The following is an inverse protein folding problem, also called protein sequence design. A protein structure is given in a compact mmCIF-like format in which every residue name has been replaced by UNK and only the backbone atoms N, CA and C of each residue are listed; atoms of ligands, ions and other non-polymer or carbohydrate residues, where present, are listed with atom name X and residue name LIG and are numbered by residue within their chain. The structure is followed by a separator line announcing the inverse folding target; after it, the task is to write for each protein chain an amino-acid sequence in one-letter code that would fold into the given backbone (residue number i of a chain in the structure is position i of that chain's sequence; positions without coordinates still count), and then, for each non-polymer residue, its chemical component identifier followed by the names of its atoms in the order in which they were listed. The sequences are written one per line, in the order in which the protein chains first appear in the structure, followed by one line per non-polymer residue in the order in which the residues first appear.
data_IF_551975831724
#
_entry.id   IF_551975831724
#
_cell.length_a   1.000
_cell.length_b   1.000
_cell.length_c   1.000
_cell.angle_alpha   90.00
_cell.angle_beta   90.00
_cell.angle_gamma   90.00
#
_symmetry.space_group_name_H-M   'P 1'
#
loop_
_entity.id
_entity.type
_entity.pdbx_description
1 polymer ?
#
# COMPACT_ATOMS: atom_id res chain seq x y z
N UNK A 1 13.32 -19.65 0.69
CA UNK A 1 12.39 -19.08 -0.68
C UNK A 1 13.77 -19.98 -1.92
N UNK A 2 14.67 -19.60 -1.72
CA UNK A 2 15.87 -20.21 -2.58
C UNK A 2 15.86 -21.55 -3.06
N UNK A 3 16.05 -22.06 -2.10
CA UNK A 3 16.25 -23.70 -1.75
C UNK A 3 14.71 -24.30 -2.64
N UNK A 4 13.56 -23.45 -2.46
CA UNK A 4 11.90 -24.24 -3.35
C UNK A 4 12.44 -23.53 -4.63
N UNK A 5 12.71 -22.16 -5.19
CA UNK A 5 12.99 -22.16 -5.94
C UNK A 5 13.83 -23.12 -7.02
N UNK A 6 15.10 -23.42 -6.64
CA UNK A 6 15.84 -24.54 -6.94
C UNK A 6 15.79 -25.61 -7.26
N UNK A 7 14.49 -26.27 -6.10
CA UNK A 7 14.02 -27.64 -6.30
C UNK A 7 12.47 -27.52 -6.56
N UNK A 8 11.75 -26.51 -7.38
CA UNK A 8 10.44 -27.08 -7.86
C UNK A 8 10.27 -27.69 -8.59
N UNK A 9 9.62 -28.90 -9.06
CA UNK A 9 10.01 -29.42 -10.28
C UNK A 9 8.51 -29.62 -10.98
N UNK A 10 7.57 -29.59 -10.36
CA UNK A 10 5.89 -29.54 -10.80
C UNK A 10 5.61 -28.75 -11.88
N UNK A 11 5.57 -29.28 -12.73
CA UNK A 11 5.05 -28.22 -13.97
C UNK A 11 3.43 -27.33 -13.82
N UNK A 12 3.20 -26.50 -13.97
CA UNK A 12 1.85 -25.95 -14.10
C UNK A 12 1.32 -26.78 -15.54
N UNK A 13 0.68 -27.38 -15.88
CA UNK A 13 -0.38 -27.11 -17.20
C UNK A 13 -1.31 -27.49 -17.17
N UNK A 14 -1.63 -26.61 -18.32
CA UNK A 14 -3.77 -26.37 -18.15
C UNK A 14 -3.79 -24.70 -19.00
N UNK A 15 -5.10 -24.65 -19.17
CA UNK A 15 -5.58 -23.34 -19.73
C UNK A 15 -5.23 -22.25 -18.31
N UNK A 16 -4.96 -20.89 -19.19
CA UNK A 16 -4.36 -19.34 -18.10
C UNK A 16 -6.09 -19.00 -18.52
N UNK A 17 -6.82 -18.39 -17.33
CA UNK A 17 -8.49 -18.00 -16.91
C UNK A 17 -7.87 -16.89 -15.87
N UNK A 18 -9.44 -15.92 -16.22
CA UNK A 18 -9.36 -15.34 -14.85
C UNK A 18 -10.38 -14.78 -14.92
N UNK A 19 -11.18 -14.65 -13.77
CA UNK A 19 -12.79 -13.77 -13.60
C UNK A 19 -12.61 -12.87 -12.70
N UNK A 20 -13.01 -11.54 -12.82
CA UNK A 20 -12.94 -10.58 -11.81
C UNK A 20 -14.52 -9.72 -11.79
N UNK A 21 -14.02 -9.29 -10.49
CA UNK A 21 -15.32 -8.32 -10.29
C UNK A 21 -15.45 -6.87 -9.67
N UNK A 22 -15.76 -6.61 -9.97
CA UNK A 22 -15.88 -4.58 -9.06
C UNK A 22 -17.12 -4.50 -8.14
N UNK A 23 -16.84 -3.89 -6.96
CA UNK A 23 -17.90 -4.43 -6.11
C UNK A 23 -17.91 -3.72 -4.94
N UNK A 24 -19.06 -2.79 -5.02
CA UNK A 24 -19.41 -1.89 -3.47
C UNK A 24 -19.33 -2.64 -2.65
N UNK A 25 -18.65 -2.00 -1.35
CA UNK A 25 -18.62 -2.65 0.09
C UNK A 25 -19.13 -1.69 0.79
N UNK A 26 -19.88 -0.77 0.62
CA UNK A 26 -20.58 0.00 1.40
C UNK A 26 -21.74 -0.54 1.94
N UNK A 27 -22.56 -1.33 1.18
CA UNK A 27 -24.00 -2.19 1.96
C UNK A 27 -24.29 -3.63 0.95
N UNK A 28 -23.15 -4.19 0.46
CA UNK A 28 -23.08 -5.55 0.04
C UNK A 28 -23.93 -6.45 0.81
N UNK A 29 -25.09 -7.25 -0.02
CA UNK A 29 -25.68 -8.15 0.13
C UNK A 29 -24.57 -9.50 0.76
N UNK A 30 -24.84 -10.30 2.33
CA UNK A 30 -24.37 -11.59 2.38
C UNK A 30 -25.30 -11.71 2.59
N UNK A 31 -25.47 -13.40 2.20
CA UNK A 31 -26.34 -14.41 2.17
C UNK A 31 -25.50 -15.20 3.61
N UNK A 32 -26.78 -15.81 4.45
CA UNK A 32 -26.99 -16.71 5.34
C UNK A 32 -25.70 -17.98 5.07
N UNK A 33 -25.78 -18.12 4.03
CA UNK A 33 -24.63 -19.38 3.62
C UNK A 33 -23.02 -19.34 4.15
N UNK A 34 -23.30 -18.09 4.06
CA UNK A 34 -21.87 -17.12 4.82
C UNK A 34 -22.14 -16.77 5.82
N UNK A 35 -22.82 -15.98 6.42
CA UNK A 35 -22.81 -15.15 7.68
C UNK A 35 -23.66 -16.18 8.91
N UNK A 36 -23.84 -17.64 8.59
CA UNK A 36 -24.45 -18.35 9.72
C UNK A 36 -25.32 -17.55 10.61
N UNK A 37 -25.79 -15.97 10.29
CA UNK A 37 -26.61 -15.27 11.10
C UNK A 37 -27.84 -14.58 10.15
N UNK A 38 -28.46 -15.39 9.60
CA UNK A 38 -29.43 -14.61 9.07
C UNK A 38 -28.51 -13.63 7.45
N UNK A 39 -29.47 -13.27 7.02
CA UNK A 39 -28.63 -12.20 5.86
C UNK A 39 -28.49 -10.98 6.48
N UNK A 40 -27.41 -10.43 5.96
CA UNK A 40 -26.67 -9.41 6.90
C UNK A 40 -26.10 -8.12 5.58
N UNK A 41 -25.53 -7.12 6.19
CA UNK A 41 -24.72 -6.23 5.08
C UNK A 41 -23.23 -5.68 5.44
N UNK A 42 -22.71 -5.40 4.16
CA UNK A 42 -21.09 -4.63 4.47
C UNK A 42 -21.87 -3.66 5.15
N UNK A 43 -20.53 -2.70 5.33
CA UNK A 43 -20.71 -1.03 5.77
C UNK A 43 -19.94 0.09 4.95
N UNK A 44 -20.57 1.03 5.22
CA UNK A 44 -19.55 2.31 4.56
C UNK A 44 -18.43 2.35 5.40
N UNK A 45 -16.98 2.48 4.61
CA UNK A 45 -15.35 2.12 5.13
C UNK A 45 -15.79 3.27 6.37
N UNK A 46 -14.98 2.88 8.01
CA UNK A 46 -15.04 3.22 9.02
C UNK A 46 -14.01 2.99 9.38
N UNK A 47 -12.36 3.34 9.98
CA UNK A 47 -11.38 3.00 10.69
C UNK A 47 -12.15 3.14 12.36
N UNK A 48 -11.59 1.96 13.06
CA UNK A 48 -11.79 1.88 14.58
C UNK A 48 -10.59 2.69 15.25
N UNK A 49 -11.24 2.99 16.93
CA UNK A 49 -9.95 3.35 17.88
C UNK A 49 -8.41 2.67 18.04
N UNK A 50 -8.93 1.18 17.91
CA UNK A 50 -8.10 0.25 17.58
C UNK A 50 -6.58 0.19 17.33
N UNK A 51 -7.16 0.49 15.18
CA UNK A 51 -6.42 0.92 14.28
C UNK A 51 -5.50 1.79 15.19
N UNK A 52 -5.54 2.98 15.90
CA UNK A 52 -4.90 3.96 16.36
C UNK A 52 -4.20 3.49 17.73
N UNK A 53 -4.68 2.71 18.01
CA UNK A 53 -3.87 2.28 19.47
C UNK A 53 -2.98 1.27 18.67
N UNK A 54 -2.35 0.90 17.73
CA UNK A 54 -1.12 0.13 16.99
C UNK A 54 -1.42 -1.34 17.63
N UNK A 55 -0.61 -2.65 17.76
CA UNK A 55 -0.70 -3.75 17.99
C UNK A 55 0.17 -4.32 18.77
N UNK A 56 -0.13 -4.43 20.06
CA UNK A 56 0.35 -5.32 21.58
C UNK A 56 1.88 -6.18 20.86
N UNK A 57 2.00 -6.86 19.85
CA UNK A 57 2.75 -7.22 19.11
C UNK A 57 4.03 -6.83 18.22
N UNK A 58 3.54 -5.50 17.62
CA UNK A 58 4.43 -5.01 16.25
C UNK A 58 4.58 -3.93 16.83
N UNK A 59 4.10 -3.12 17.96
CA UNK A 59 4.10 -1.98 18.63
C UNK A 59 3.31 -0.74 19.09
N UNK A 60 3.15 -0.05 20.13
CA UNK A 60 2.23 0.81 20.30
C UNK A 60 1.85 1.84 19.08
N UNK A 61 0.49 2.12 18.92
CA UNK A 61 -0.06 3.57 18.69
C UNK A 61 0.16 4.63 19.10
N UNK A 62 -0.81 5.26 18.49
CA UNK A 62 -1.20 7.07 19.34
C UNK A 62 -1.60 6.93 20.84
N UNK A 63 -1.04 7.17 22.24
CA UNK A 63 -1.16 6.92 23.39
C UNK A 63 -2.65 7.31 23.90
N UNK A 64 -3.69 7.86 23.23
CA UNK A 64 -4.71 8.70 23.16
C UNK A 64 -5.85 6.65 23.25
N UNK A 65 -5.18 5.70 22.44
CA UNK A 65 -5.80 4.69 21.99
C UNK A 65 -5.12 3.59 22.67
N UNK A 66 -5.98 2.33 22.38
CA UNK A 66 -5.47 1.07 22.44
C UNK A 66 -6.07 -0.22 22.09
N UNK A 67 -5.22 -0.96 22.21
CA UNK A 67 -5.69 -2.35 21.04
C UNK A 67 -7.05 -2.94 22.29
N UNK A 68 -8.46 -2.95 21.35
CA UNK A 68 -9.52 -3.76 22.14
C UNK A 68 -10.50 -2.80 22.34
N UNK A 69 -10.40 -1.70 22.60
CA UNK A 69 -10.89 -0.59 22.41
C UNK A 69 -12.76 -0.12 21.54
N UNK A 70 -13.33 -0.79 22.34
CA UNK A 70 -14.76 -0.85 21.59
C UNK A 70 -15.70 -0.05 22.36
N UNK A 71 -15.30 1.28 23.07
CA UNK A 71 -15.98 2.23 23.73
C UNK A 71 -15.60 3.31 23.19
N UNK A 72 -16.99 3.86 22.52
CA UNK A 72 -17.31 5.50 21.69
C UNK A 72 -16.90 6.67 23.13
N UNK A 73 -15.73 7.60 22.69
CA UNK A 73 -15.67 8.47 23.81
C UNK A 73 -15.76 10.27 22.75
N UNK A 74 -16.48 10.01 23.94
CA UNK A 74 -17.65 11.98 22.95
C UNK A 74 -16.09 12.97 22.73
N UNK A 75 -15.94 13.05 23.87
CA UNK A 75 -14.41 14.26 24.41
C UNK A 75 -13.46 13.84 23.01
N UNK A 76 -13.26 12.77 22.80
CA UNK A 76 -12.01 12.22 22.02
C UNK A 76 -12.02 12.50 20.41
N UNK A 77 -14.22 12.31 20.07
CA UNK A 77 -14.80 12.65 18.71
C UNK A 77 -14.75 13.95 18.54
N UNK A 78 -15.05 14.94 20.00
CA UNK A 78 -15.08 16.03 19.40
C UNK A 78 -14.05 16.78 19.25
N UNK A 79 -12.41 16.00 19.85
CA UNK A 79 -11.18 16.40 19.65
C UNK A 79 -10.43 15.93 17.54
N UNK A 80 -10.64 14.78 17.76
CA UNK A 80 -10.66 14.36 16.38
C UNK A 80 -11.51 14.82 15.34
N UNK A 81 -12.36 15.43 15.41
CA UNK A 81 -13.38 15.92 14.62
C UNK A 81 -12.93 17.52 13.88
N UNK A 82 -12.74 17.93 15.45
CA UNK A 82 -11.70 19.66 15.41
C UNK A 82 -10.40 19.80 15.16
N UNK A 83 -9.71 18.70 14.79
CA UNK A 83 -8.42 18.40 14.58
C UNK A 83 -8.56 18.09 13.16
N UNK A 84 -9.32 17.26 12.84
CA UNK A 84 -9.27 16.42 11.30
C UNK A 84 -10.37 16.71 10.26
N UNK A 85 -11.14 17.37 10.64
CA UNK A 85 -11.95 18.08 9.77
C UNK A 85 -13.14 17.11 8.83
N UNK A 86 -13.31 15.84 9.98
CA UNK A 86 -13.80 14.47 9.08
C UNK A 86 -15.01 14.62 9.74
N UNK A 87 -16.37 14.78 8.70
CA UNK A 87 -17.65 14.68 9.32
C UNK A 87 -17.83 13.47 10.30
N UNK A 88 -19.46 13.52 10.87
CA UNK A 88 -19.49 13.15 12.46
C UNK A 88 -20.41 11.53 11.40
N UNK A 89 -19.81 10.42 11.70
CA UNK A 89 -20.57 9.43 11.02
C UNK A 89 -22.12 9.52 12.00
N UNK A 90 -23.32 8.77 11.03
CA UNK A 90 -24.63 8.58 10.96
C UNK A 90 -24.95 7.44 12.08
N UNK A 91 -25.66 7.29 13.01
CA UNK A 91 -25.82 6.51 14.04
C UNK A 91 -26.00 4.90 13.10
N UNK A 92 -26.77 4.99 12.09
CA UNK A 92 -26.64 4.48 10.94
C UNK A 92 -25.39 3.36 10.46
N UNK A 93 -24.57 3.99 10.79
CA UNK A 93 -23.36 3.54 10.31
C UNK A 93 -22.28 2.91 11.43
N UNK A 94 -22.84 3.29 12.98
CA UNK A 94 -21.89 2.99 14.00
C UNK A 94 -22.54 1.64 14.55
N UNK A 95 -24.16 1.38 14.44
CA UNK A 95 -24.42 0.52 14.37
C UNK A 95 -24.26 -0.72 13.06
N UNK A 96 -24.02 -0.65 12.18
CA UNK A 96 -23.47 -1.39 11.34
C UNK A 96 -21.71 -1.49 11.54
N UNK A 97 -20.98 -0.70 12.25
CA UNK A 97 -19.81 -1.04 12.44
C UNK A 97 -19.62 -1.95 13.68
N UNK A 98 -20.87 -1.83 14.48
CA UNK A 98 -20.30 -2.45 15.78
C UNK A 98 -20.08 -3.69 16.28
N UNK A 99 -19.13 -4.00 16.65
CA UNK A 99 -18.52 -3.12 18.52
C UNK A 99 -17.63 -2.17 18.27
N UNK A 100 -17.10 -1.88 17.14
CA UNK A 100 -16.24 -0.93 17.00
C UNK A 100 -16.56 0.40 17.19
N UNK A 101 -15.44 0.87 18.03
CA UNK A 101 -15.40 2.49 18.57
C UNK A 101 -15.14 2.91 17.11
N UNK A 102 -15.57 3.94 16.74
CA UNK A 102 -15.20 4.90 15.25
C UNK A 102 -14.32 5.83 15.62
N UNK A 103 -12.97 6.27 14.50
CA UNK A 103 -12.40 7.01 14.91
C UNK A 103 -12.43 7.81 13.97
N UNK A 104 -12.65 7.78 12.24
CA UNK A 104 -13.07 8.36 11.59
C UNK A 104 -13.96 7.41 10.46
N UNK A 105 -14.83 7.71 9.39
CA UNK A 105 -15.43 7.36 8.79
C UNK A 105 -15.15 8.07 7.24
N UNK A 106 -14.49 7.07 6.15
CA UNK A 106 -13.98 7.32 5.20
C UNK A 106 -15.04 6.80 4.18
N UNK A 107 -16.73 6.69 4.41
CA UNK A 107 -17.52 5.81 3.36
C UNK A 107 -18.58 6.46 2.98
N UNK A 108 -19.58 7.32 3.43
CA UNK A 108 -20.65 7.97 3.66
C UNK A 108 -20.40 9.22 2.87
N UNK A 109 -18.95 9.83 2.39
CA UNK A 109 -19.00 11.01 1.96
C UNK A 109 -19.17 11.35 0.27
N UNK A 110 -19.59 12.48 0.19
CA UNK A 110 -20.09 12.57 -1.59
C UNK A 110 -19.14 13.71 -2.22
N UNK A 111 -17.81 13.27 -3.12
CA UNK A 111 -17.57 11.92 -2.89
C UNK A 111 -16.69 11.34 -1.60
N UNK A 112 -16.86 10.03 -1.48
CA UNK A 112 -16.53 9.72 -0.39
C UNK A 112 -14.63 9.17 -0.04
N UNK A 113 -14.21 9.22 1.29
CA UNK A 113 -12.69 9.72 1.38
C UNK A 113 -12.07 8.76 0.43
N UNK A 114 -12.77 7.50 0.31
CA UNK A 114 -11.92 6.06 0.06
C UNK A 114 -12.61 5.26 -0.84
N UNK A 115 -12.43 5.15 -1.75
CA UNK A 115 -13.45 4.22 -2.84
C UNK A 115 -14.05 3.07 -1.84
N UNK A 116 -15.16 2.92 -2.16
CA UNK A 116 -15.91 1.74 -1.75
C UNK A 116 -16.30 0.49 -2.65
N UNK A 117 -15.54 0.62 -4.19
CA UNK A 117 -15.66 0.00 -4.98
C UNK A 117 -14.37 -0.99 -4.95
N UNK A 118 -14.57 -2.17 -4.72
CA UNK A 118 -13.47 -2.99 -4.55
C UNK A 118 -13.39 -4.65 -5.93
N UNK A 119 -11.78 -4.51 -6.13
CA UNK A 119 -11.46 -5.26 -7.29
C UNK A 119 -11.04 -6.64 -6.58
N UNK A 120 -11.80 -7.76 -7.23
CA UNK A 120 -11.65 -9.49 -6.40
C UNK A 120 -11.25 -9.65 -7.63
N UNK A 121 -10.00 -10.89 -8.11
CA UNK A 121 -9.88 -11.33 -9.14
C UNK A 121 -9.42 -12.53 -9.14
N UNK A 122 -9.68 -13.84 -9.78
CA UNK A 122 -9.42 -15.21 -9.50
C UNK A 122 -8.92 -15.66 -10.77
N UNK A 123 -7.75 -15.99 -10.56
CA UNK A 123 -6.19 -16.25 -12.10
C UNK A 123 -6.50 -17.58 -11.58
N UNK A 124 -6.51 -18.33 -12.97
CA UNK A 124 -5.80 -19.52 -12.87
C UNK A 124 -4.68 -19.91 -14.40
N UNK A 125 -4.20 -20.85 -13.40
CA UNK A 125 -2.56 -21.46 -14.38
C UNK A 125 -2.77 -22.39 -14.36
N UNK A 126 -3.12 -23.37 -15.24
CA UNK A 126 -3.17 -25.06 -15.10
C UNK A 126 -3.87 -25.09 -13.91
N UNK A 127 -3.18 -26.17 -12.73
CA UNK A 127 -3.66 -26.76 -11.83
C UNK A 127 -3.64 -25.52 -10.08
N UNK A 128 -3.13 -24.16 -10.90
CA UNK A 128 -3.10 -23.51 -9.33
C UNK A 128 -3.95 -22.21 -9.71
N UNK A 129 -4.38 -21.98 -8.85
CA UNK A 129 -5.27 -21.41 -8.51
C UNK A 129 -5.20 -19.86 -7.34
N UNK A 130 -5.12 -18.36 -8.40
CA UNK A 130 -4.85 -17.58 -7.38
C UNK A 130 -5.77 -16.25 -6.96
N UNK A 131 -6.57 -16.32 -5.66
CA UNK A 131 -7.44 -15.08 -5.55
C UNK A 131 -6.89 -14.15 -4.64
N UNK A 132 -7.08 -13.19 -5.94
CA UNK A 132 -6.17 -11.94 -5.55
C UNK A 132 -7.40 -11.02 -4.78
N UNK A 133 -6.91 -9.92 -3.76
CA UNK A 133 -7.87 -9.78 -2.72
C UNK A 133 -6.69 -8.05 -2.50
N UNK A 134 -8.00 -6.93 -2.33
CA UNK A 134 -7.38 -5.73 -2.45
C UNK A 134 -6.76 -5.76 -0.57
N UNK A 135 -6.44 -6.32 0.06
CA UNK A 135 -6.45 -6.26 1.33
C UNK A 135 -5.26 -7.64 2.17
N UNK A 136 -5.26 -6.84 3.40
CA UNK A 136 -4.77 -7.68 4.54
C UNK A 136 -5.36 -8.66 4.68
N UNK A 137 -4.95 -10.07 4.64
CA UNK A 137 -5.87 -11.11 5.28
C UNK A 137 -5.62 -11.70 6.56
N UNK A 138 -6.23 -11.80 7.64
CA UNK A 138 -5.57 -13.14 8.75
C UNK A 138 -5.58 -14.22 8.68
N UNK A 139 -4.92 -15.11 9.14
CA UNK A 139 -4.49 -16.67 9.21
C UNK A 139 -6.14 -17.18 8.79
N UNK A 140 -6.61 -16.99 9.34
CA UNK A 140 -7.68 -17.48 9.71
C UNK A 140 -8.90 -17.13 8.93
N UNK A 141 -9.01 -15.83 8.11
CA UNK A 141 -9.66 -15.21 7.25
C UNK A 141 -9.28 -15.93 5.93
N UNK A 142 -7.96 -16.23 5.35
CA UNK A 142 -7.22 -16.70 4.39
C UNK A 142 -7.23 -18.27 4.35
N UNK A 143 -7.47 -18.88 5.45
CA UNK A 143 -8.22 -20.31 5.42
C UNK A 143 -8.97 -20.22 4.92
N UNK A 144 -10.52 -19.57 5.15
CA UNK A 144 -11.59 -19.60 5.19
C UNK A 144 -11.93 -19.17 3.90
N UNK A 145 -11.29 -18.18 3.38
CA UNK A 145 -11.24 -17.66 1.91
C UNK A 145 -10.83 -19.16 0.98
N UNK A 146 -9.98 -19.76 1.38
CA UNK A 146 -9.54 -20.46 0.21
C UNK A 146 -10.36 -21.78 0.39
N UNK A 147 -10.74 -22.04 1.50
CA UNK A 147 -12.21 -23.14 1.18
C UNK A 147 -13.16 -23.07 1.03
N UNK A 148 -13.83 -21.42 0.50
CA UNK A 148 -15.08 -21.19 0.17
C UNK A 148 -14.48 -21.84 -1.74
N UNK A 149 -13.15 -21.20 -1.91
CA UNK A 149 -13.24 -21.55 -3.41
C UNK A 149 -12.89 -22.93 -3.76
N UNK A 150 -11.91 -22.93 -2.72
CA UNK A 150 -12.09 -25.23 -2.78
C UNK A 150 -13.61 -25.88 -3.38
N UNK A 151 -14.49 -25.60 -2.30
CA UNK A 151 -15.85 -25.76 -2.63
C UNK A 151 -16.56 -25.81 -3.72
N UNK A 152 -16.10 -24.76 -4.98
CA UNK A 152 -16.88 -25.01 -6.12
C UNK A 152 -16.06 -25.04 -7.20
N UNK A 153 -14.61 -25.48 -7.46
CA UNK A 153 -13.55 -26.24 -7.79
C UNK A 153 -13.94 -27.42 -7.82
N UNK A 154 -13.53 -28.31 -9.40
CA UNK A 154 -13.25 -29.74 -9.42
C UNK A 154 -11.81 -29.68 -8.91
N UNK A 155 -11.34 -31.23 -9.28
CA UNK A 155 -10.25 -31.82 -8.33
C UNK A 155 -9.09 -31.40 -9.57
N UNK A 156 -9.52 -30.71 -10.13
CA UNK A 156 -8.27 -30.06 -11.18
C UNK A 156 -7.48 -28.72 -10.43
N UNK A 157 -7.98 -28.28 -9.63
CA UNK A 157 -7.38 -27.49 -8.57
C UNK A 157 -7.09 -28.09 -7.43
N UNK A 158 -5.19 -27.89 -7.97
CA UNK A 158 -4.60 -28.56 -6.46
C UNK A 158 -3.90 -27.76 -5.32
N UNK A 159 -4.05 -26.31 -6.36
CA UNK A 159 -3.27 -25.22 -5.46
C UNK A 159 -3.50 -24.31 -5.16
N UNK A 160 -4.15 -23.71 -4.06
CA UNK A 160 -5.00 -22.49 -4.08
C UNK A 160 -3.60 -21.56 -2.95
N UNK A 161 -3.66 -20.47 -3.88
CA UNK A 161 -2.99 -19.27 -3.62
C UNK A 161 -4.49 -18.27 -2.93
N UNK A 162 -3.67 -17.31 -2.36
CA UNK A 162 -4.32 -16.23 -1.73
C UNK A 162 -3.38 -15.73 -1.75
N UNK A 163 -3.31 -14.69 -2.94
CA UNK A 163 -2.49 -13.19 -3.02
C UNK A 163 -2.92 -11.57 -2.34
N UNK A 164 -2.92 -11.03 -1.29
CA UNK A 164 -3.28 -9.89 -0.64
C UNK A 164 -2.55 -9.13 -1.44
N UNK A 165 -2.99 -7.56 -0.79
CA UNK A 165 -2.59 -6.48 -1.48
C UNK A 165 -2.84 -6.10 -3.19
N UNK A 166 -3.74 -6.80 -3.72
CA UNK A 166 -3.40 -6.75 -5.31
C UNK A 166 -4.43 -6.08 -5.54
N UNK A 167 -4.40 -5.33 -6.77
CA UNK A 167 -5.08 -4.10 -7.03
C UNK A 167 -5.82 -3.14 -6.21
N UNK A 168 -5.11 -3.09 -5.61
CA UNK A 168 -5.35 -1.80 -4.46
C UNK A 168 -5.30 -2.41 -3.02
N UNK A 169 -5.98 -1.01 -2.15
CA UNK A 169 -5.79 -1.43 -0.95
C UNK A 169 -6.80 -1.13 0.09
N UNK A 170 -7.61 -1.80 0.74
CA UNK A 170 -8.73 -1.84 1.69
C UNK A 170 -8.78 -2.10 3.17
N UNK A 171 -7.73 -2.29 3.51
CA UNK A 171 -7.37 -2.38 4.61
C UNK A 171 -7.50 -4.03 5.22
N UNK A 172 -7.78 -4.17 6.82
CA UNK A 172 -7.31 -5.87 7.14
C UNK A 172 -9.08 -6.62 6.53
N UNK A 173 -8.77 -7.66 6.25
CA UNK A 173 -9.87 -9.06 6.83
C UNK A 173 -10.06 -9.54 7.73
N UNK A 174 -10.71 -9.15 8.67
CA UNK A 174 -10.64 -10.40 10.25
C UNK A 174 -11.68 -11.20 10.00
N UNK A 175 -11.57 -12.41 10.44
CA UNK A 175 -13.17 -13.26 11.00
C UNK A 175 -14.26 -12.98 11.42
N UNK A 176 -15.13 -12.67 11.55
CA UNK A 176 -16.25 -12.48 12.03
C UNK A 176 -16.32 -12.06 13.95
N UNK A 177 -15.34 -13.30 14.34
CA UNK A 177 -15.14 -13.63 15.80
C UNK A 177 -13.91 -12.81 16.10
N UNK A 178 -13.17 -12.44 15.29
CA UNK A 178 -11.49 -11.43 15.39
C UNK A 178 -12.02 -9.95 15.42
N UNK A 179 -12.73 -9.92 14.66
CA UNK A 179 -13.39 -8.55 14.35
C UNK A 179 -13.98 -7.93 16.26
N UNK A 180 -15.18 -9.06 16.74
CA UNK A 180 -15.59 -8.81 17.92
C UNK A 180 -14.42 -8.29 18.66
N UNK A 181 -13.15 -8.54 18.76
CA UNK A 181 -12.47 -8.62 19.57
C UNK A 181 -11.18 -6.76 19.45
N UNK A 182 -11.87 -6.46 18.32
CA UNK A 182 -11.06 -5.56 18.24
C UNK A 182 -9.82 -5.04 18.25
N UNK A 183 -8.93 -6.14 17.81
CA UNK A 183 -7.83 -5.89 18.07
C UNK A 183 -7.46 -4.67 16.91
N UNK A 184 -6.23 -4.65 16.76
CA UNK A 184 -5.45 -3.68 15.47
C UNK A 184 -6.26 -3.87 14.12
N UNK A 185 -6.00 -5.28 13.65
CA UNK A 185 -6.84 -5.61 12.36
C UNK A 185 -8.33 -5.47 12.34
N UNK A 186 -9.38 -5.84 13.61
CA UNK A 186 -10.47 -5.53 13.74
C UNK A 186 -10.65 -4.21 13.51
N UNK A 187 -9.97 -2.96 14.18
CA UNK A 187 -10.13 -2.00 13.64
C UNK A 187 -9.89 -1.41 12.44
N UNK A 188 -9.20 -1.60 11.76
CA UNK A 188 -8.60 -2.06 10.42
C UNK A 188 -8.88 -2.51 9.44
N UNK A 189 -10.67 -3.78 9.53
CA UNK A 189 -11.41 -4.04 8.72
C UNK A 189 -12.13 -3.31 9.03
N UNK A 190 -12.43 -2.35 7.45
CA UNK A 190 -12.52 -0.99 6.69
C UNK A 190 -14.90 -1.53 6.79
N UNK A 191 -14.93 -2.13 6.51
CA UNK A 191 -16.72 -2.78 5.68
C UNK A 191 -17.33 -3.29 6.82
N UNK A 192 -16.64 -3.16 8.29
CA UNK A 192 -17.52 -4.12 9.09
C UNK A 192 -17.68 -5.61 9.58
N UNK A 193 -18.29 -6.23 10.32
CA UNK A 193 -17.99 -7.65 11.12
C UNK A 193 -18.48 -8.83 9.83
N UNK A 194 -19.24 -8.20 8.78
CA UNK A 194 -19.46 -9.04 7.58
C UNK A 194 -18.61 -9.27 6.29
N UNK A 195 -17.36 -8.20 6.31
CA UNK A 195 -16.29 -8.15 5.35
C UNK A 195 -15.73 -9.29 5.04
N UNK A 196 -14.97 -10.82 5.83
CA UNK A 196 -15.05 -12.10 5.17
C UNK A 196 -16.39 -12.18 4.97
N UNK A 197 -17.36 -13.12 5.41
CA UNK A 197 -18.70 -13.52 4.27
C UNK A 197 -18.33 -12.74 3.15
N UNK A 198 -18.94 -11.48 2.97
CA UNK A 198 -19.01 -10.82 1.80
C UNK A 198 -17.86 -11.51 0.52
N UNK A 199 -16.38 -11.45 1.27
CA UNK A 199 -15.31 -11.74 0.11
C UNK A 199 -15.49 -13.53 0.00
N UNK A 200 -16.10 -14.39 0.80
CA UNK A 200 -16.03 -15.19 0.74
C UNK A 200 -17.34 -16.12 -0.31
N UNK A 201 -18.23 -14.87 -0.45
CA UNK A 201 -19.42 -15.05 -1.22
C UNK A 201 -19.26 -14.30 -2.61
N UNK A 202 -18.34 -13.76 -2.85
CA UNK A 202 -17.51 -12.98 -3.73
C UNK A 202 -16.52 -14.22 -4.43
N UNK A 203 -15.55 -14.66 -4.29
CA UNK A 203 -14.74 -15.41 -4.12
C UNK A 203 -15.31 -17.16 -4.82
N UNK A 204 -16.39 -17.48 -3.84
CA UNK A 204 -17.15 -18.20 -4.38
C UNK A 204 -17.88 -17.98 -5.77
N UNK A 205 -18.66 -17.45 -5.60
CA UNK A 205 -19.05 -17.01 -7.24
C UNK A 205 -18.52 -16.34 -8.36
N UNK A 206 -17.41 -16.13 -8.06
CA UNK A 206 -15.90 -16.17 -9.06
C UNK A 206 -15.35 -17.68 -9.34
N UNK A 207 -15.10 -18.35 -8.31
CA UNK A 207 -15.09 -19.95 -8.41
C UNK A 207 -15.80 -20.90 -9.14
N UNK A 208 -16.76 -20.66 -9.16
CA UNK A 208 -18.53 -21.39 -9.86
C UNK A 208 -18.53 -20.64 -11.27
N UNK A 209 -18.12 -19.31 -11.26
CA UNK A 209 -18.07 -18.64 -12.78
C UNK A 209 -17.09 -19.33 -13.70
N UNK A 210 -15.49 -19.59 -13.00
CA UNK A 210 -14.90 -20.26 -13.59
C UNK A 210 -14.47 -21.77 -13.77
N UNK A 211 -15.48 -22.42 -13.00
CA UNK A 211 -15.61 -23.67 -13.09
C UNK A 211 -16.88 -24.41 -14.21
N UNK A 212 -17.61 -23.42 -14.55
CA UNK A 212 -18.92 -23.32 -15.46
C UNK A 212 -18.14 -22.62 -17.36
N UNK A 213 -17.47 -22.23 -16.96
CA UNK A 213 -16.79 -21.18 -17.93
C UNK A 213 -17.76 -20.52 -18.24
N UNK A 214 -18.30 -19.66 -17.37
CA UNK A 214 -19.28 -18.41 -17.46
C UNK A 214 -18.62 -17.06 -17.15
N UNK A 215 -19.12 -16.03 -17.54
CA UNK A 215 -19.41 -14.69 -17.25
C UNK A 215 -19.43 -14.40 -15.91
N UNK A 216 -18.95 -13.50 -15.41
CA UNK A 216 -19.52 -12.89 -13.90
C UNK A 216 -19.86 -11.65 -14.34
N UNK A 217 -21.10 -11.55 -13.44
CA UNK A 217 -22.28 -10.86 -13.56
C UNK A 217 -22.81 -10.60 -12.17
N UNK A 218 -23.12 -9.51 -11.91
CA UNK A 218 -23.14 -7.67 -12.49
C UNK A 218 -21.52 -7.56 -11.73
N UNK A 219 -20.80 -6.93 -12.51
CA UNK A 219 -19.88 -6.22 -12.34
C UNK A 219 -19.40 -4.54 -12.07
N UNK A 220 -19.50 -3.92 -11.47
CA UNK A 220 -19.96 -2.58 -11.36
C UNK A 220 -18.50 -1.79 -12.32
N UNK A 221 -18.84 -0.56 -12.90
CA UNK A 221 -17.59 0.32 -13.01
C UNK A 221 -17.04 0.39 -12.00
N UNK A 222 -15.45 0.62 -12.20
CA UNK A 222 -14.72 0.76 -11.06
C UNK A 222 -14.40 2.37 -10.92
N UNK A 223 -14.18 3.11 -9.78
CA UNK A 223 -13.96 4.13 -9.84
C UNK A 223 -12.75 5.19 -10.45
N UNK A 224 -12.79 6.48 -11.32
CA UNK A 224 -12.10 6.39 -11.59
C UNK A 224 -11.88 7.90 -10.84
N UNK A 225 -10.42 7.87 -10.44
CA UNK A 225 -9.82 9.29 -9.67
C UNK A 225 -8.74 9.94 -10.14
N UNK A 226 -8.75 9.57 -11.36
CA UNK A 226 -7.81 10.40 -11.92
C UNK A 226 -8.16 11.88 -12.25
N UNK A 227 -7.41 12.96 -12.17
CA UNK A 227 -8.26 14.38 -12.23
C UNK A 227 -8.55 14.90 -10.89
N UNK A 228 -8.97 13.75 -10.38
CA UNK A 228 -9.72 13.75 -8.84
C UNK A 228 -8.99 14.62 -7.63
N UNK A 229 -8.35 15.79 -7.25
CA UNK A 229 -7.97 16.12 -5.81
C UNK A 229 -8.47 16.18 -5.11
N UNK A 230 -7.86 15.81 -3.97
CA UNK A 230 -8.53 15.73 -2.86
C UNK A 230 -7.97 16.91 -2.12
N UNK A 231 -8.26 18.14 -1.85
CA UNK A 231 -7.71 19.01 -1.13
C UNK A 231 -7.51 18.38 0.39
N UNK A 232 -6.28 18.19 1.04
CA UNK A 232 -6.02 17.62 2.08
C UNK A 232 -5.08 18.54 3.24
N UNK A 233 -5.74 18.90 4.32
CA UNK A 233 -4.97 19.91 4.94
C UNK A 233 -3.84 19.08 5.16
N UNK A 234 -3.47 17.79 5.16
CA UNK A 234 -2.37 17.15 5.11
C UNK A 234 -1.02 17.28 4.11
N UNK A 235 -1.99 17.76 3.11
CA UNK A 235 -0.74 18.01 1.97
C UNK A 235 -0.30 19.93 2.20
N UNK A 236 -0.31 20.08 2.95
CA UNK A 236 0.75 21.41 3.32
C UNK A 236 2.29 20.49 3.06
N UNK A 237 2.33 20.40 2.28
CA UNK A 237 4.01 19.89 2.02
C UNK A 237 4.57 21.14 2.41
N UNK A 238 4.88 21.62 3.71
CA UNK A 238 5.40 22.70 4.13
C UNK A 238 6.47 23.22 2.71
N UNK A 239 6.53 24.79 2.15
CA UNK A 239 7.15 24.97 1.78
C UNK A 239 8.69 25.00 2.29
N UNK A 240 9.74 23.83 2.18
CA UNK A 240 10.24 23.93 3.05
C UNK A 240 12.02 24.39 2.36
N UNK A 241 11.66 26.13 1.73
CA UNK A 241 13.33 25.92 0.82
C UNK A 241 14.73 25.74 1.25
N UNK A 242 15.47 25.18 0.46
CA UNK A 242 17.18 25.55 0.87
C UNK A 242 17.43 26.91 1.98
N UNK A 243 18.49 26.80 3.12
CA UNK A 243 18.61 28.07 3.38
C UNK A 243 18.91 29.25 2.81
N UNK A 244 19.42 30.59 2.86
CA UNK A 244 19.39 31.49 2.23
C UNK A 244 20.84 31.24 1.59
N UNK A 245 20.55 31.77 -0.10
CA UNK A 245 22.47 31.27 -0.60
C UNK A 245 22.09 29.89 -0.95
N UNK A 246 21.43 29.26 -1.03
CA UNK A 246 21.07 27.93 -1.87
C UNK A 246 19.96 27.42 -2.57
N UNK A 247 20.17 26.49 -3.10
CA UNK A 247 19.28 26.21 -4.21
C UNK A 247 18.60 24.58 -3.77
N UNK A 248 17.39 24.26 -4.32
CA UNK A 248 17.24 22.79 -4.90
C UNK A 248 18.42 22.03 -5.22
N UNK A 249 18.97 20.94 -5.30
CA UNK A 249 20.07 19.95 -6.15
C UNK A 249 21.18 20.59 -5.45
N UNK A 250 21.65 21.58 -4.94
CA UNK A 250 23.11 21.98 -4.58
C UNK A 250 23.67 20.82 -3.47
N UNK A 251 24.78 20.60 -4.05
CA UNK A 251 25.21 19.31 -3.22
C UNK A 251 25.97 20.30 -1.71
N UNK A 252 26.18 19.33 -0.76
CA UNK A 252 26.23 19.66 0.89
C UNK A 252 27.52 19.81 0.99
N UNK A 253 28.00 18.80 0.48
CA UNK A 253 29.89 19.04 0.60
C UNK A 253 30.35 17.97 -1.22
N UNK A 254 31.62 18.51 -0.79
CA UNK A 254 32.37 17.38 -2.27
C UNK A 254 32.30 15.92 -1.64
N UNK A 255 32.31 15.46 -2.57
CA UNK A 255 32.99 14.20 -2.84
C UNK A 255 34.25 13.76 -2.86
N UNK A 256 35.16 12.57 -2.04
CA UNK A 256 36.40 12.01 -2.32
C UNK A 256 36.21 12.02 -3.62
N UNK A 257 37.58 12.43 -4.43
CA UNK A 257 37.51 12.08 -6.25
C UNK A 257 37.93 11.16 -6.27
N UNK A 258 38.91 10.43 -5.66
CA UNK A 258 38.90 8.47 -5.80
C UNK A 258 38.07 7.72 -4.86
N UNK A 259 37.70 6.84 -4.89
CA UNK A 259 37.01 5.31 -4.81
C UNK A 259 37.67 4.01 -4.87
N UNK A 260 38.05 3.13 -4.09
CA UNK A 260 37.75 1.83 -4.80
C UNK A 260 36.66 1.28 -4.87
N UNK A 261 36.57 -0.06 -5.91
CA UNK A 261 35.12 -0.81 -5.65
C UNK A 261 35.59 -1.96 -4.32
N UNK A 262 33.58 -1.79 -4.36
CA UNK A 262 33.34 -2.53 -2.84
C UNK A 262 32.94 -1.43 -1.97
N UNK A 263 33.60 0.26 -2.17
CA UNK A 263 33.58 1.26 -0.71
C UNK A 263 32.22 1.98 -1.47
N UNK A 264 31.58 2.36 -0.43
CA UNK A 264 30.15 3.05 -0.13
C UNK A 264 30.70 5.07 -0.61
N UNK A 265 29.97 4.83 -1.58
CA UNK A 265 29.82 6.21 -1.80
C UNK A 265 28.66 7.21 -1.38
N UNK A 266 28.90 8.43 -0.43
CA UNK A 266 27.72 8.78 0.00
C UNK A 266 27.81 10.65 -0.62
N UNK A 267 26.54 11.10 -1.06
CA UNK A 267 26.95 12.54 -1.46
C UNK A 267 25.58 13.14 -0.87
N UNK A 268 25.31 14.53 -0.17
CA UNK A 268 24.10 14.97 0.41
C UNK A 268 23.61 16.48 -1.00
N UNK A 269 22.82 16.70 -1.02
CA UNK A 269 21.62 17.81 -2.03
C UNK A 269 20.99 18.47 -0.65
N UNK A 270 21.03 19.18 -1.30
CA UNK A 270 20.00 20.33 -0.63
C UNK A 270 18.45 20.30 -1.37
N UNK A 271 17.05 19.24 -0.60
CA UNK A 271 16.40 18.83 -1.44
C UNK A 271 14.67 19.49 -1.10
N UNK A 272 13.87 18.62 -1.47
CA UNK A 272 12.45 19.34 -1.11
C UNK A 272 12.30 17.80 0.12
N UNK A 273 10.92 18.76 0.48
CA UNK A 273 9.90 17.56 1.63
C UNK A 273 9.65 16.64 0.55
N UNK A 274 10.13 15.21 0.96
CA UNK A 274 9.70 13.98 0.18
C UNK A 274 8.69 13.70 -0.26
N UNK A 275 7.24 14.25 1.32
CA UNK A 275 5.56 14.06 0.60
C UNK A 275 5.42 15.20 0.10
N UNK A 276 6.34 16.34 -0.75
CA UNK A 276 5.81 17.05 -1.75
C UNK A 276 6.61 17.17 -2.69
N UNK A 277 7.68 15.92 -3.21
CA UNK A 277 8.51 15.32 -4.55
C UNK A 277 8.24 14.22 -4.57
N UNK A 278 6.95 13.96 -4.78
CA UNK A 278 6.36 12.90 -5.51
C UNK A 278 6.91 12.43 -6.95
N UNK A 279 7.79 12.45 -7.26
CA UNK A 279 8.29 11.54 -8.55
C UNK A 279 7.41 10.07 -9.43
N UNK A 280 6.67 10.03 -10.16
CA UNK A 280 5.74 8.96 -10.21
C UNK A 280 6.51 8.76 -11.31
N UNK A 281 7.23 7.31 -11.57
CA UNK A 281 8.40 7.29 -12.84
C UNK A 281 9.32 7.76 -13.15
N UNK A 282 9.96 8.42 -12.17
CA UNK A 282 10.98 9.02 -11.71
C UNK A 282 12.22 8.38 -10.94
N UNK A 283 13.47 8.66 -10.70
CA UNK A 283 14.31 8.20 -9.74
C UNK A 283 14.53 9.65 -9.06
N UNK A 284 14.89 9.06 -7.46
CA UNK A 284 15.27 10.24 -7.05
C UNK A 284 16.94 10.30 -7.13
N UNK A 285 17.26 9.05 -7.25
CA UNK A 285 18.80 9.09 -7.47
C UNK A 285 19.20 8.63 -8.75
N UNK A 286 20.24 8.73 -9.55
CA UNK A 286 20.90 8.23 -10.73
C UNK A 286 22.25 8.05 -10.59
N UNK A 287 22.94 7.14 -10.50
CA UNK A 287 24.39 7.10 -11.38
C UNK A 287 25.04 6.93 -12.25
N UNK A 288 26.04 7.61 -12.77
CA UNK A 288 25.86 8.05 -14.28
C UNK A 288 27.84 7.67 -14.69
N UNK A 289 28.33 6.69 -15.75
CA UNK A 289 29.37 6.54 -15.74
C UNK A 289 29.82 7.24 -17.21
N UNK A 290 31.25 8.03 -17.31
CA UNK A 290 31.04 8.76 -17.96
C UNK A 290 32.45 7.90 -19.35
N UNK A 291 31.33 8.14 -20.28
CA UNK A 291 31.62 7.51 -21.82
C UNK A 291 31.90 8.30 -22.78
N UNK A 292 32.46 8.02 -23.96
CA UNK A 292 32.84 9.04 -25.25
C UNK A 292 32.02 9.52 -25.48
N UNK A 293 30.55 9.25 -25.26
CA UNK A 293 29.65 9.96 -26.05
C UNK A 293 28.58 10.32 -25.19
N UNK A 294 29.08 10.76 -23.70
CA UNK A 294 28.76 11.66 -23.00
C UNK A 294 28.37 10.72 -21.14
N UNK A 295 27.23 11.12 -20.82
CA UNK A 295 26.97 10.44 -19.46
C UNK A 295 26.28 9.11 -19.59
N UNK A 296 26.29 8.11 -18.73
CA UNK A 296 25.11 7.10 -19.52
C UNK A 296 25.00 6.47 -18.01
N UNK A 297 23.67 6.20 -17.51
CA UNK A 297 23.18 5.71 -16.50
C UNK A 297 23.35 4.58 -15.93
N UNK A 298 23.36 3.84 -15.06
CA UNK A 298 24.18 2.67 -14.95
C UNK A 298 23.45 2.33 -13.64
N UNK A 299 22.85 3.30 -12.43
CA UNK A 299 22.43 2.67 -11.63
C UNK A 299 21.30 3.75 -11.05
N UNK A 300 20.20 3.29 -9.93
CA UNK A 300 19.13 3.95 -10.09
C UNK A 300 19.18 3.90 -8.95
N UNK A 301 18.53 4.30 -7.85
CA UNK A 301 17.77 4.02 -6.31
C UNK A 301 16.41 2.86 -6.67
N UNK A 302 16.14 2.22 -7.81
CA UNK A 302 15.25 1.05 -7.64
C UNK A 302 16.58 -0.25 -7.58
N UNK A 303 17.88 0.01 -7.41
CA UNK A 303 18.94 -0.89 -7.58
C UNK A 303 19.24 -1.17 -6.07
N UNK A 304 19.57 -2.39 -5.63
CA UNK A 304 19.51 -2.91 -4.25
C UNK A 304 20.87 -1.95 -3.82
N UNK A 305 21.66 -2.18 -4.33
CA UNK A 305 23.36 -1.03 -4.08
C UNK A 305 23.08 0.59 -3.72
N UNK A 306 22.05 0.41 -3.74
CA UNK A 306 21.76 2.15 -3.14
C UNK A 306 20.76 2.40 -2.54
N UNK A 307 20.59 3.81 -1.76
CA UNK A 307 19.81 4.15 -0.72
C UNK A 307 19.64 5.85 -0.62
N UNK A 308 18.57 6.21 -0.68
CA UNK A 308 17.99 7.70 -0.85
C UNK A 308 16.76 7.25 1.17
N UNK A 309 17.66 8.41 1.74
CA UNK A 309 17.25 8.84 2.98
C UNK A 309 16.88 10.50 3.08
N UNK A 310 15.81 11.14 2.95
CA UNK A 310 15.57 12.29 3.90
C UNK A 310 16.05 12.78 5.67
N UNK A 311 16.53 13.74 5.77
CA UNK A 311 16.61 14.12 7.35
C UNK A 311 16.29 15.98 6.94
N UNK A 312 15.47 16.41 7.86
CA UNK A 312 15.19 17.79 8.06
C UNK A 312 16.75 18.01 8.64
N UNK A 313 16.60 19.62 8.69
CA UNK A 313 17.73 20.50 9.07
C UNK A 313 17.72 22.16 9.02
N UNK A 314 16.87 22.36 10.14
CA UNK A 314 16.14 23.62 10.68
C UNK A 314 14.84 24.40 9.62
N UNK A 315 14.23 23.20 9.20
CA UNK A 315 12.89 23.22 8.77
C UNK A 315 13.58 23.02 7.11
N UNK A 316 14.67 23.14 6.29
CA UNK A 316 15.14 22.54 5.12
C UNK A 316 15.03 20.34 4.98
N UNK A 317 15.09 20.54 3.81
CA UNK A 317 15.02 18.76 3.50
C UNK A 317 16.34 18.57 2.93
N UNK A 318 17.04 17.39 3.63
CA UNK A 318 18.42 17.22 2.71
C UNK A 318 18.12 15.72 2.17
N UNK A 319 18.74 15.30 1.40
CA UNK A 319 18.54 13.80 0.46
C UNK A 319 20.12 13.35 0.51
N UNK A 320 20.12 12.46 1.67
CA UNK A 320 21.19 11.46 1.50
C UNK A 320 20.98 10.42 0.59
N UNK A 321 22.01 10.72 -0.40
CA UNK A 321 21.76 9.48 -1.04
C UNK A 321 23.47 8.50 -1.21
N UNK A 322 23.33 7.37 -1.03
CA UNK A 322 24.26 6.53 -0.95
C UNK A 322 24.54 5.65 -2.08
N UNK A 323 25.82 4.83 -2.49
CA UNK A 323 25.66 4.15 -3.23
C UNK A 323 27.38 2.97 -2.74
N UNK A 324 26.98 1.91 -2.46
CA UNK A 324 27.81 0.95 -2.45
C UNK A 324 28.22 0.45 -3.68
N UNK A 325 29.54 0.26 -4.17
CA UNK A 325 29.64 -0.09 -5.41
C UNK A 325 30.26 -1.36 -5.48
N UNK A 326 29.69 -2.04 -6.32
CA UNK A 326 30.18 -3.66 -6.32
C UNK A 326 31.50 -4.05 -6.76
N UNK A 327 32.11 -4.85 -6.20
CA UNK A 327 33.67 -5.29 -6.86
C UNK A 327 33.20 -5.20 -7.96
N UNK A 328 33.29 -5.95 -9.09
CA UNK A 328 32.83 -5.63 -9.96
C UNK A 328 32.70 -4.96 -11.19
N UNK A 329 32.18 -3.53 -10.26
CA UNK A 329 31.81 -2.33 -11.27
C UNK A 329 33.12 -1.84 -11.77
N UNK A 330 32.43 -1.04 -13.47
CA UNK A 330 33.34 -0.92 -13.89
C UNK A 330 34.27 0.20 -13.80
N UNK A 331 35.95 0.10 -13.76
CA UNK A 331 36.50 1.48 -13.26
C UNK A 331 36.21 2.74 -14.22
N UNK A 332 36.45 3.89 -13.73
CA UNK A 332 35.89 4.91 -14.37
C UNK A 332 35.60 5.88 -13.60
N UNK A 333 35.37 7.08 -14.55
CA UNK A 333 34.85 8.29 -14.00
C UNK A 333 33.28 8.50 -13.72
N UNK A 334 32.62 8.77 -12.41
CA UNK A 334 31.41 8.86 -12.25
C UNK A 334 30.89 10.11 -11.65
N UNK A 335 29.89 10.55 -11.63
CA UNK A 335 29.00 11.15 -11.01
C UNK A 335 27.12 10.37 -10.22
N UNK A 336 26.91 11.22 -8.94
CA UNK A 336 25.71 10.98 -8.68
C UNK A 336 24.73 12.11 -8.83
N UNK A 337 23.72 11.81 -9.72
CA UNK A 337 22.59 12.87 -9.72
C UNK A 337 21.30 12.68 -9.14
N UNK A 338 21.00 13.56 -8.41
CA UNK A 338 19.57 13.92 -7.57
C UNK A 338 18.95 14.71 -8.21
N UNK A 339 17.66 14.23 -8.59
CA UNK A 339 16.90 14.62 -8.96
C UNK A 339 15.27 14.77 -7.91
N UNK A 340 14.50 15.89 -7.92
CA UNK A 340 13.36 16.24 -7.18
C UNK A 340 12.14 16.88 -7.64
N UNK A 341 11.36 17.32 -7.38
CA UNK A 341 10.09 18.16 -7.66
C UNK A 341 9.91 19.19 -6.01
N UNK A 342 9.86 20.65 -5.80
CA UNK A 342 9.51 21.08 -5.30
C UNK A 342 7.82 21.19 -4.98
N UNK A 343 7.31 22.18 -3.95
CA UNK A 343 6.18 22.38 -3.71
C UNK A 343 5.07 22.87 -4.89
N UNK A 344 6.02 23.32 -5.81
CA UNK A 344 5.39 24.07 -7.06
C UNK A 344 5.27 23.41 -8.03
N UNK A 345 6.13 22.14 -7.92
CA UNK A 345 6.03 21.35 -8.83
C UNK A 345 7.27 21.60 -10.16
N UNK A 346 7.95 22.55 -9.51
CA UNK A 346 8.93 22.74 -10.30
C UNK A 346 10.21 21.49 -10.30
N UNK A 347 10.77 20.99 -11.92
CA UNK A 347 12.25 19.93 -11.50
C UNK A 347 13.15 20.72 -11.39
N UNK A 348 13.83 19.77 -9.76
CA UNK A 348 15.47 20.31 -9.82
C UNK A 348 16.19 19.07 -9.43
N UNK A 349 17.53 19.16 -10.54
CA UNK A 349 18.89 18.12 -10.28
C UNK A 349 19.83 18.80 -9.85
N UNK A 350 20.34 18.16 -8.64
CA UNK A 350 21.50 18.59 -8.69
C UNK A 350 22.97 17.48 -8.81
N UNK A 351 23.47 17.84 -9.08
CA UNK A 351 25.22 16.92 -9.90
C UNK A 351 26.09 17.02 -8.59
N UNK A 352 26.51 15.65 -8.37
CA UNK A 352 28.28 15.53 -7.61
C UNK A 352 29.24 16.25 -7.86
N UNK A 353 30.14 16.42 -7.53
CA UNK A 353 31.20 16.24 -7.87
C UNK A 353 31.98 14.71 -9.09
N UNK A 354 32.72 15.06 -9.51
CA UNK A 354 33.36 13.70 -10.63
C UNK A 354 34.08 12.76 -9.48
N UNK A 355 34.10 11.25 -9.58
CA UNK A 355 33.97 10.22 -8.54
C UNK A 355 34.74 9.46 -9.50
N UNK A 356 36.59 8.88 -9.50
CA UNK A 356 36.94 8.07 -10.18
C UNK A 356 37.02 7.20 -9.34
N UNK A 357 36.63 5.34 -9.78
CA UNK A 357 36.82 4.22 -9.33
C UNK A 357 38.07 3.86 -10.15
N UNK A 358 39.05 3.14 -9.21
CA UNK A 358 39.84 2.42 -9.73
C UNK A 358 40.11 1.10 -9.23
#
# INVERSE_FOLDING_TARGET
ALSLFENAREALSGPIETRQMYIDLSDYAVDDKFTGAGSQTTCPSAYGYSFAGGSTEDGGGHFLFEEGMTEQRMWLDVLIGWLTGAPKWTEKVKACQAPKAILFETGSGQPPLQSQIRSVTLARIGQLVILAMPTEITTMAGRRLRTAVMNELGDWAQHIAVAGYSNGYAGYVTTPEEYLLQHYEGGHTLHGRWTLPAYRQIASQLASALETDSAVTPTMAYDDWRGKSFETTLHSGAISPPPEGSHYGDPLSSNRSEYRKGETIVTEFWSSNPSASYVTGNNYMLVEIKTPTGWQIVVSDNDWDTTVRWRQKRGSFIAKLSWHTPIDVAAGEYRITHQGQDALSNVFIGISDKIQIN
#
